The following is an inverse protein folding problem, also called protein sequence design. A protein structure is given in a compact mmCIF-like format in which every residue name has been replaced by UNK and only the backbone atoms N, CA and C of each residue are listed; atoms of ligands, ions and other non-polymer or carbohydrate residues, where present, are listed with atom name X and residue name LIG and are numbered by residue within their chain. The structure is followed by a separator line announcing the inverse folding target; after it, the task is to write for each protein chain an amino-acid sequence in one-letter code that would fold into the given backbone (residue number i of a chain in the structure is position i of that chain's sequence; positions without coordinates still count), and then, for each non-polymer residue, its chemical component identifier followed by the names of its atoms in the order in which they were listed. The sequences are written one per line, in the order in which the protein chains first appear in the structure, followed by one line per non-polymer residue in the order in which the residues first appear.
data_IF_825924665641
#
_entry.id   IF_825924665641
#
_cell.length_a   1.000
_cell.length_b   1.000
_cell.length_c   1.000
_cell.angle_alpha   90.00
_cell.angle_beta   90.00
_cell.angle_gamma   90.00
#
_symmetry.space_group_name_H-M   'P 1'
#
loop_
_entity.id
_entity.type
_entity.pdbx_description
1 polymer ?
#
# COMPACT_ATOMS: atom_id res chain seq x y z
N UNK A 1 -11.28 17.86 9.93
CA UNK A 1 -10.59 17.44 8.15
C UNK A 1 -9.32 16.60 8.35
N UNK A 2 -9.63 15.75 7.81
CA UNK A 2 -8.25 15.11 7.29
C UNK A 2 -7.31 15.42 6.45
N UNK A 3 -6.22 15.29 7.29
CA UNK A 3 -4.76 15.76 6.81
C UNK A 3 -4.02 14.82 5.98
N UNK A 4 -3.97 14.75 4.68
CA UNK A 4 -2.82 14.04 4.09
C UNK A 4 -1.65 14.38 3.71
N UNK A 5 -1.01 13.16 3.69
CA UNK A 5 0.92 13.30 3.28
C UNK A 5 1.40 12.24 1.90
N UNK A 6 2.54 12.59 2.15
CA UNK A 6 2.72 11.43 1.04
C UNK A 6 3.31 9.99 1.61
N UNK A 7 3.61 8.96 1.26
CA UNK A 7 4.29 7.63 1.38
C UNK A 7 4.83 7.49 0.17
N UNK A 8 5.76 6.56 0.16
CA UNK A 8 6.53 5.58 -1.15
C UNK A 8 6.37 4.63 -1.20
N UNK A 9 6.14 3.90 -2.64
CA UNK A 9 6.08 2.50 -3.02
C UNK A 9 6.50 2.68 -4.24
N UNK A 10 6.64 1.20 -4.50
CA UNK A 10 7.62 0.54 -5.27
C UNK A 10 6.95 1.26 -6.80
N UNK A 11 7.72 1.03 -8.19
CA UNK A 11 6.81 1.52 -9.23
C UNK A 11 5.72 0.55 -9.40
N UNK A 12 6.33 -0.78 -9.38
CA UNK A 12 5.01 -2.01 -9.87
C UNK A 12 4.17 -1.65 -9.14
N UNK A 13 3.86 -1.45 -7.75
CA UNK A 13 2.80 -1.43 -6.29
C UNK A 13 2.20 -0.26 -7.20
N UNK A 14 2.79 1.11 -7.88
CA UNK A 14 2.37 1.97 -8.10
C UNK A 14 1.28 1.73 -9.73
N UNK A 15 1.93 0.81 -10.47
CA UNK A 15 1.49 0.48 -11.77
C UNK A 15 0.38 -0.69 -11.37
N UNK A 16 0.15 -1.20 -10.19
CA UNK A 16 -0.92 -2.34 -9.67
C UNK A 16 -2.13 -1.54 -9.13
N UNK A 17 -1.98 0.02 -8.56
CA UNK A 17 -2.78 1.10 -7.65
C UNK A 17 -3.55 0.98 -9.11
N UNK A 18 -2.91 1.89 -10.10
CA UNK A 18 -3.73 2.34 -11.40
C UNK A 18 -4.34 1.52 -11.64
N UNK A 19 -4.18 -0.29 -12.07
CA UNK A 19 -4.79 -0.95 -12.11
C UNK A 19 -6.26 -1.08 -11.92
N UNK A 20 -5.46 -1.24 -10.32
CA UNK A 20 -7.30 -1.72 -9.05
C UNK A 20 -7.99 -0.56 -9.02
N UNK A 21 -7.55 0.89 -9.51
CA UNK A 21 -8.64 2.35 -9.34
C UNK A 21 -9.59 1.91 -11.16
N UNK A 22 -8.83 1.56 -11.58
CA UNK A 22 -9.52 1.16 -12.87
C UNK A 22 -10.57 0.15 -13.20
N UNK A 23 -10.22 -1.02 -12.67
CA UNK A 23 -10.83 -2.55 -12.72
C UNK A 23 -12.13 -1.91 -11.33
N UNK A 24 -11.79 -0.89 -10.33
CA UNK A 24 -13.19 -1.34 -9.51
C UNK A 24 -13.97 0.05 -9.14
N UNK A 25 -13.65 0.95 -10.23
CA UNK A 25 -14.15 2.36 -10.10
C UNK A 25 -14.42 3.04 -8.94
N UNK A 26 -13.08 2.56 -7.86
CA UNK A 26 -13.53 3.18 -6.32
C UNK A 26 -12.45 4.36 -6.34
N UNK A 27 -13.14 5.56 -5.77
CA UNK A 27 -12.14 6.50 -5.22
C UNK A 27 -10.51 6.29 -4.61
N UNK A 28 -9.25 6.81 -4.64
CA UNK A 28 -7.74 6.71 -4.26
C UNK A 28 -8.07 6.18 -3.21
N UNK A 29 -9.11 7.23 -2.07
CA UNK A 29 -9.00 6.90 -0.53
C UNK A 29 -9.38 5.71 -0.35
N UNK A 30 -10.32 5.69 -1.03
CA UNK A 30 -10.92 3.95 -0.98
C UNK A 30 -9.95 2.80 -0.81
N UNK A 31 -9.54 2.65 -1.96
CA UNK A 31 -8.70 1.74 -2.40
C UNK A 31 -7.50 1.52 -1.23
N UNK A 32 -6.92 2.77 -0.49
CA UNK A 32 -5.66 3.11 -0.14
C UNK A 32 -6.32 2.40 1.45
N UNK A 33 -7.25 2.21 2.27
CA UNK A 33 -7.78 2.08 2.90
C UNK A 33 -8.15 0.22 2.89
N UNK A 34 -8.75 -0.44 1.94
CA UNK A 34 -8.84 -1.63 1.27
C UNK A 34 -7.62 -2.30 1.25
N UNK A 35 -6.46 -1.64 0.93
CA UNK A 35 -5.27 -2.13 0.74
C UNK A 35 -4.38 -2.25 2.29
N UNK A 36 -4.65 -0.98 2.60
CA UNK A 36 -3.85 -0.83 4.26
C UNK A 36 -4.49 -2.38 5.12
N UNK A 37 -5.97 -2.65 4.93
CA UNK A 37 -6.83 -3.68 5.36
C UNK A 37 -5.61 -5.18 5.41
N UNK A 38 -4.81 -5.19 4.20
CA UNK A 38 -4.71 -6.75 4.10
C UNK A 38 -3.28 -6.87 5.11
N UNK A 39 -3.50 -8.13 5.24
CA UNK A 39 -2.47 -8.49 6.41
C UNK A 39 -1.29 -8.52 5.47
N UNK A 40 0.14 -8.78 5.74
CA UNK A 40 1.08 -9.06 5.50
C UNK A 40 2.34 -10.27 6.38
N UNK A 41 1.68 -11.27 5.60
CA UNK A 41 2.95 -12.55 6.61
C UNK A 41 4.26 -12.57 6.38
N UNK A 42 4.67 -13.42 7.22
CA UNK A 42 6.13 -13.69 6.30
C UNK A 42 6.56 -14.20 5.12
N UNK A 43 5.36 -14.94 4.78
CA UNK A 43 5.95 -15.85 3.18
C UNK A 43 5.35 -14.47 2.42
N UNK A 44 4.75 -13.54 2.58
CA UNK A 44 4.72 -12.13 1.32
C UNK A 44 5.93 -12.13 1.45
N UNK A 45 6.73 -11.18 2.90
CA UNK A 45 7.99 -10.91 2.45
C UNK A 45 8.90 -11.70 1.60
N UNK A 46 9.12 -13.15 1.45
CA UNK A 46 9.69 -13.84 0.64
C UNK A 46 9.15 -13.77 -1.19
N UNK A 47 7.99 -13.80 -1.13
CA UNK A 47 7.34 -13.96 -2.10
C UNK A 47 7.39 -12.62 -2.97
N UNK A 48 7.07 -11.45 -2.00
CA UNK A 48 7.65 -9.55 -3.12
C UNK A 48 9.14 -9.41 -2.56
N UNK A 49 10.00 -9.57 -3.66
CA UNK A 49 11.00 -8.34 -3.31
C UNK A 49 11.19 -7.63 -3.17
N UNK A 50 11.89 -6.83 -2.25
CA UNK A 50 12.52 -5.34 -2.06
C UNK A 50 12.60 -4.66 -3.03
N UNK A 51 11.54 -3.62 -3.47
CA UNK A 51 12.54 -2.68 -4.62
C UNK A 51 12.25 -1.10 -3.54
N UNK A 52 13.12 -0.22 -4.07
CA UNK A 52 13.12 0.96 -4.32
C UNK A 52 11.82 1.67 -3.91
N UNK A 53 11.15 2.43 -3.20
CA UNK A 53 10.19 3.30 -2.91
C UNK A 53 10.60 4.77 -4.29
N UNK A 54 9.66 4.27 -5.10
CA UNK A 54 9.97 5.67 -6.41
C UNK A 54 9.09 6.52 -6.43
N UNK A 55 7.82 6.13 -5.98
CA UNK A 55 6.47 6.63 -6.26
C UNK A 55 5.99 7.28 -5.13
N UNK A 56 5.56 8.50 -5.17
CA UNK A 56 4.97 9.15 -4.33
C UNK A 56 3.34 8.94 -4.55
N UNK A 57 2.67 8.42 -2.81
CA UNK A 57 1.06 8.44 -3.72
C UNK A 57 0.70 9.26 -2.27
N UNK A 58 -0.73 9.96 -1.99
CA UNK A 58 -0.95 10.50 -1.02
C UNK A 58 -1.91 9.74 0.00
N UNK A 59 -1.75 9.63 0.93
CA UNK A 59 -2.84 9.21 1.87
C UNK A 59 -2.81 9.97 3.18
N UNK A 60 -3.94 9.44 4.02
CA UNK A 60 -4.34 10.21 5.00
C UNK A 60 -3.22 10.33 6.29
N UNK A 61 -3.15 11.44 6.97
CA UNK A 61 -2.12 10.89 7.98
C UNK A 61 -2.90 9.69 9.18
N UNK A 62 -4.40 9.66 9.33
CA UNK A 62 -5.07 8.61 9.45
C UNK A 62 -4.27 7.49 9.08
N UNK A 63 -4.23 7.28 8.13
CA UNK A 63 -4.39 5.58 7.02
C UNK A 63 -2.63 5.55 7.18
N UNK A 64 -1.85 6.54 7.37
CA UNK A 64 -0.07 6.40 7.53
C UNK A 64 0.07 5.60 8.92
N UNK A 65 -0.73 6.47 10.11
CA UNK A 65 -0.25 5.79 11.70
C UNK A 65 -0.86 4.65 11.36
N UNK A 66 -2.38 3.99 11.09
CA UNK A 66 -1.99 2.48 11.00
C UNK A 66 -1.48 1.72 10.32
N UNK A 67 -1.17 2.31 9.21
CA UNK A 67 -0.07 1.53 8.79
C UNK A 67 1.23 1.19 9.49
N UNK A 68 1.36 2.55 10.17
CA UNK A 68 2.98 2.28 10.97
C UNK A 68 2.32 1.15 12.14
N UNK A 69 1.52 0.97 12.71
CA UNK A 69 0.57 0.75 14.21
C UNK A 69 0.98 -1.08 13.09
N UNK A 70 0.23 -1.33 12.25
CA UNK A 70 0.52 -2.84 11.64
C UNK A 70 1.86 -3.31 10.96
N UNK A 71 3.07 -2.36 11.63
CA UNK A 71 4.08 -2.72 10.81
C UNK A 71 5.06 -3.72 11.69
N UNK A 72 4.30 -5.28 12.07
CA UNK A 72 4.66 -5.53 12.99
C UNK A 72 5.83 -6.68 12.35
N UNK A 73 6.35 -6.04 11.80
CA UNK A 73 7.78 -7.15 11.00
C UNK A 73 9.05 -5.67 11.18
N UNK A 74 8.38 -4.48 11.40
CA UNK A 74 9.14 -3.79 11.05
C UNK A 74 10.39 -3.54 9.98
N UNK A 75 9.73 -3.47 9.04
CA UNK A 75 9.69 -3.44 7.64
C UNK A 75 9.73 -1.98 7.07
N UNK A 76 10.45 -1.40 6.38
CA UNK A 76 10.15 -0.08 5.64
C UNK A 76 8.69 0.18 5.29
N UNK A 77 8.08 1.56 5.40
CA UNK A 77 6.71 1.69 5.29
C UNK A 77 6.56 1.73 3.70
N UNK A 78 7.48 2.16 2.96
CA UNK A 78 7.27 1.69 0.98
C UNK A 78 6.78 0.21 0.92
N UNK A 79 8.14 -0.41 1.62
CA UNK A 79 7.80 -1.78 1.27
C UNK A 79 6.45 -2.49 1.95
N UNK A 80 5.97 -2.05 2.92
CA UNK A 80 4.85 -2.54 3.19
C UNK A 80 3.66 -2.23 2.49
N UNK A 81 3.97 -0.99 2.27
CA UNK A 81 2.73 -0.41 1.27
C UNK A 81 2.42 -0.94 0.47
N UNK A 82 3.63 -1.48 -0.25
CA UNK A 82 3.94 -2.08 -1.79
C UNK A 82 3.16 -3.17 -1.85
N UNK A 83 3.73 -4.00 -0.52
CA UNK A 83 3.33 -5.46 -0.69
C UNK A 83 1.71 -5.69 -0.31
N UNK A 84 0.93 -4.52 0.26
CA UNK A 84 -0.50 -4.17 0.83
C UNK A 84 -1.22 -3.99 -0.60
N UNK A 85 -0.65 -3.14 -1.45
CA UNK A 85 -1.04 -3.24 -2.78
C UNK A 85 -1.00 -4.29 -3.80
N UNK A 86 -0.13 -5.01 -4.15
CA UNK A 86 0.00 -6.16 -4.78
C UNK A 86 -1.10 -7.45 -4.17
N UNK A 87 -0.70 -7.32 -2.47
CA UNK A 87 -2.08 -8.52 -1.99
C UNK A 87 -3.25 -7.54 -2.77
N UNK A 88 -3.28 -6.46 -2.49
CA UNK A 88 -5.21 -6.45 -2.84
C UNK A 88 -5.46 -6.78 -4.88
N UNK A 89 -4.33 -6.05 -5.33
CA UNK A 89 -4.15 -6.45 -6.66
C UNK A 89 -4.62 -7.69 -6.63
N UNK A 90 -4.43 -8.49 -6.43
CA UNK A 90 -4.44 -10.19 -6.35
C UNK A 90 -6.57 -10.94 -6.53
N UNK A 91 -6.86 -9.74 -5.66
CA UNK A 91 -8.33 -9.78 -5.53
C UNK A 91 -9.38 -8.92 -7.06
N UNK A 92 -8.64 -8.36 -7.36
CA UNK A 92 -8.96 -7.61 -8.43
C UNK A 92 -9.17 -8.29 -9.60
#
# INVERSE_FOLDING_TARGET
MSKHTLTRISEEAFNELARIKRATNLPHQTVMQLAIAKEVTESDLLKYPVSKGRKHIRITTDALDTLKALNSFKIDIARLMSIKIHKLAMEV
#
